data_IF_468371976631
#
_entry.id   IF_468371976631
#
_cell.length_a   1.000
_cell.length_b   1.000
_cell.length_c   1.000
_cell.angle_alpha   90.00
_cell.angle_beta   90.00
_cell.angle_gamma   90.00
#
_symmetry.space_group_name_H-M   'P 1'
#
loop_
_entity.id
_entity.type
_entity.pdbx_description
1 polymer ?
#
# COMPACT_ATOMS: atom_id res chain seq x y z
N UNK A 1 0.04 17.88 17.13
CA UNK A 1 -1.25 17.10 16.85
C UNK A 1 -1.95 17.99 17.00
N UNK A 2 -2.27 18.96 17.53
CA UNK A 2 -3.53 20.20 17.20
C UNK A 2 -3.22 21.12 15.87
N UNK A 3 -1.31 21.49 15.54
CA UNK A 3 -1.62 21.58 13.65
C UNK A 3 -2.25 20.90 12.95
N UNK A 4 -2.46 19.78 13.06
CA UNK A 4 -3.15 18.63 12.18
C UNK A 4 -5.09 19.03 11.98
N UNK A 5 -5.35 19.12 13.22
CA UNK A 5 -6.65 19.55 13.97
C UNK A 5 -7.36 20.45 12.96
N UNK A 6 -6.59 21.54 12.78
CA UNK A 6 -7.16 22.71 11.93
C UNK A 6 -7.30 22.52 10.33
N UNK A 7 -6.60 21.65 9.08
CA UNK A 7 -6.91 21.36 7.90
C UNK A 7 -7.59 20.01 7.79
N UNK A 8 -7.94 19.26 8.98
CA UNK A 8 -9.26 17.89 9.33
C UNK A 8 -10.33 18.79 9.19
N UNK A 9 -10.79 20.40 10.18
CA UNK A 9 -11.85 20.82 10.09
C UNK A 9 -12.06 21.56 9.32
N UNK A 10 -11.07 22.17 8.35
CA UNK A 10 -11.30 22.52 7.27
C UNK A 10 -11.60 22.19 6.13
N UNK A 11 -11.59 20.65 5.82
CA UNK A 11 -12.02 19.59 4.88
C UNK A 11 -13.29 19.31 5.56
N UNK A 12 -14.07 19.16 6.32
CA UNK A 12 -14.88 18.98 6.91
C UNK A 12 -16.01 20.02 6.63
N UNK A 13 -15.29 21.04 5.93
CA UNK A 13 -16.17 22.20 5.80
C UNK A 13 -16.97 22.03 4.64
N UNK A 14 -16.45 21.55 3.94
CA UNK A 14 -16.54 20.90 2.10
C UNK A 14 -18.27 20.82 2.26
N UNK A 15 -18.98 21.74 1.98
CA UNK A 15 -20.31 21.55 1.85
C UNK A 15 -21.00 20.76 0.41
N UNK A 16 -19.69 21.03 -0.32
CA UNK A 16 -20.50 19.86 -2.30
C UNK A 16 -19.64 18.49 -1.83
N UNK A 17 -20.43 17.50 -1.61
CA UNK A 17 -20.09 16.14 -1.63
C UNK A 17 -20.25 15.78 -2.82
N UNK A 18 -20.89 16.09 -4.17
CA UNK A 18 -20.94 16.08 -5.17
C UNK A 18 -19.46 15.84 -5.92
N UNK A 19 -18.39 17.06 -5.64
CA UNK A 19 -17.25 16.87 -5.95
C UNK A 19 -16.21 16.24 -5.46
N UNK A 20 -16.49 15.73 -4.26
CA UNK A 20 -15.29 14.78 -3.25
C UNK A 20 -16.10 13.83 -3.90
N UNK A 21 -17.15 12.84 -4.02
CA UNK A 21 -17.34 12.03 -4.59
C UNK A 21 -16.64 11.84 -6.23
N UNK A 22 -16.93 12.60 -6.88
CA UNK A 22 -16.35 12.24 -8.20
C UNK A 22 -14.65 12.67 -8.30
N UNK A 23 -14.19 13.46 -7.34
CA UNK A 23 -12.69 13.74 -7.50
C UNK A 23 -11.97 12.16 -6.61
N UNK A 24 -12.67 11.23 -5.51
CA UNK A 24 -12.98 9.69 -4.90
C UNK A 24 -12.77 9.24 -6.12
N UNK A 25 -13.40 9.03 -7.25
CA UNK A 25 -13.64 7.75 -8.04
C UNK A 25 -12.80 7.94 -8.67
N UNK A 26 -11.95 8.76 -9.47
CA UNK A 26 -10.62 9.31 -9.92
C UNK A 26 -9.67 9.15 -9.17
N UNK A 27 -9.35 9.93 -8.17
CA UNK A 27 -8.27 8.76 -7.01
C UNK A 27 -8.09 6.99 -7.26
N UNK A 28 -9.13 7.10 -6.98
CA UNK A 28 -9.19 5.41 -7.04
C UNK A 28 -8.79 4.84 -8.40
N UNK A 29 -9.21 5.40 -9.20
CA UNK A 29 -8.62 4.82 -10.72
C UNK A 29 -6.70 4.99 -10.61
N UNK A 30 -6.83 6.40 -10.43
CA UNK A 30 -5.01 6.58 -10.15
C UNK A 30 -4.54 5.58 -9.04
N UNK A 31 -5.07 5.02 -8.08
CA UNK A 31 -4.38 3.93 -7.28
C UNK A 31 -4.39 2.92 -7.87
N UNK A 32 -5.22 2.44 -8.51
CA UNK A 32 -5.52 0.48 -9.07
C UNK A 32 -4.08 1.28 -10.01
N UNK A 33 -4.32 2.01 -11.29
CA UNK A 33 -3.33 2.57 -12.33
C UNK A 33 -1.69 2.39 -11.53
N UNK A 34 -1.49 2.85 -10.35
CA UNK A 34 -0.31 2.83 -9.52
C UNK A 34 0.14 1.46 -8.96
N UNK A 35 -0.80 0.78 -8.22
CA UNK A 35 -0.50 -0.62 -8.15
C UNK A 35 -0.28 -1.28 -9.51
N UNK A 36 -1.27 -1.29 -10.34
CA UNK A 36 -0.47 -2.08 -11.75
C UNK A 36 0.88 -1.94 -12.30
N UNK A 37 0.81 -0.40 -12.00
CA UNK A 37 2.73 -0.32 -12.06
C UNK A 37 3.69 -1.13 -11.53
N UNK A 38 3.57 -0.49 -10.07
CA UNK A 38 4.32 -1.18 -9.10
C UNK A 38 4.28 -2.69 -9.26
N UNK A 39 3.24 -3.46 -9.42
CA UNK A 39 2.86 -4.65 -9.76
C UNK A 39 4.10 -5.44 -10.87
N UNK A 40 4.03 -4.44 -11.99
CA UNK A 40 4.62 -4.95 -13.24
C UNK A 40 5.93 -4.61 -12.65
N UNK A 41 6.32 -3.46 -12.24
CA UNK A 41 7.91 -3.74 -12.16
C UNK A 41 8.68 -4.48 -10.74
N UNK A 42 7.68 -4.98 -10.17
CA UNK A 42 8.46 -6.22 -9.16
C UNK A 42 8.40 -7.64 -9.84
N UNK A 43 7.24 -7.94 -10.68
CA UNK A 43 7.52 -8.90 -11.75
C UNK A 43 8.40 -9.16 -12.33
N UNK A 44 9.15 -7.82 -13.19
CA UNK A 44 9.79 -7.48 -14.34
C UNK A 44 11.52 -7.75 -13.99
N UNK A 45 11.14 -7.44 -12.74
CA UNK A 45 12.64 -7.18 -11.95
C UNK A 45 13.70 -8.61 -11.72
N UNK A 46 14.66 -8.68 -11.88
CA UNK A 46 15.43 -9.92 -11.59
C UNK A 46 15.10 -10.20 -9.68
N UNK A 47 14.70 -11.66 -9.41
CA UNK A 47 14.19 -11.63 -8.28
C UNK A 47 15.71 -12.06 -7.52
N UNK A 48 15.66 -11.44 -5.95
CA UNK A 48 17.20 -12.52 -5.42
C UNK A 48 16.22 -13.83 -5.05
N UNK A 49 17.39 -14.88 -4.94
CA UNK A 49 16.94 -16.26 -4.96
C UNK A 49 16.27 -16.44 -3.73
N UNK A 50 15.82 -17.01 -3.48
CA UNK A 50 14.18 -17.21 -2.24
C UNK A 50 15.10 -17.94 -1.07
N UNK A 51 16.15 -18.64 -1.14
CA UNK A 51 17.26 -19.55 -0.48
C UNK A 51 18.34 -18.40 0.13
N UNK A 52 18.44 -17.46 -0.22
CA UNK A 52 19.50 -16.43 0.65
C UNK A 52 19.08 -15.19 1.71
N UNK A 53 17.45 -15.27 1.26
CA UNK A 53 16.98 -14.22 2.33
C UNK A 53 16.30 -14.65 3.20
N UNK A 54 16.42 -13.96 4.72
CA UNK A 54 15.80 -14.61 6.15
C UNK A 54 14.29 -14.65 6.18
N UNK A 55 13.64 -15.62 6.14
CA UNK A 55 12.37 -15.69 6.54
C UNK A 55 11.80 -15.14 7.50
N UNK A 56 12.35 -14.72 8.34
CA UNK A 56 12.08 -14.05 9.49
C UNK A 56 12.51 -12.89 9.98
N UNK A 57 12.47 -12.19 10.61
CA UNK A 57 13.42 -10.79 10.79
C UNK A 57 13.62 -10.69 12.48
N UNK A 58 13.77 -9.68 12.94
CA UNK A 58 14.38 -9.98 14.73
C UNK A 58 12.55 -9.51 15.19
N UNK A 59 12.61 -9.85 16.59
CA UNK A 59 11.44 -9.07 17.15
C UNK A 59 11.02 -7.92 17.01
N UNK A 60 11.37 -6.82 16.98
CA UNK A 60 11.39 -5.34 16.76
C UNK A 60 11.04 -5.34 15.27
N UNK A 61 11.01 -6.15 14.06
CA UNK A 61 10.50 -6.22 13.01
C UNK A 61 9.58 -6.62 12.52
N UNK A 62 9.31 -8.11 13.65
CA UNK A 62 7.90 -8.50 13.80
C UNK A 62 7.09 -7.11 14.07
N UNK A 63 7.39 -7.07 15.15
CA UNK A 63 6.15 -5.68 16.17
C UNK A 63 6.23 -4.87 14.95
N UNK A 64 6.95 -4.30 14.54
CA UNK A 64 6.57 -3.38 13.69
C UNK A 64 5.82 -3.63 12.29
N UNK A 65 6.21 -4.50 11.70
CA UNK A 65 5.37 -4.94 10.54
C UNK A 65 3.94 -5.30 11.29
N UNK A 66 3.59 -5.77 12.55
CA UNK A 66 2.36 -6.00 12.75
C UNK A 66 1.75 -4.56 13.10
N UNK A 67 2.18 -3.68 13.85
CA UNK A 67 1.83 -2.63 13.67
C UNK A 67 1.28 -1.72 12.53
N UNK A 68 1.90 -2.16 11.24
CA UNK A 68 1.88 -1.88 9.89
C UNK A 68 0.72 -2.40 9.00
N UNK A 69 0.65 -3.94 9.52
CA UNK A 69 -0.40 -4.82 8.95
C UNK A 69 -2.16 -3.68 9.86
N UNK A 70 -2.09 -3.93 11.00
CA UNK A 70 -2.90 -3.45 11.88
C UNK A 70 -3.41 -2.24 11.78
N UNK A 71 -2.70 -0.79 11.23
CA UNK A 71 -3.19 0.15 10.53
C UNK A 71 -3.55 0.20 9.01
N UNK A 72 -3.36 -1.15 7.94
CA UNK A 72 -3.41 -1.23 6.96
C UNK A 72 -5.23 -1.57 6.89
N UNK A 73 -5.34 -2.39 8.08
CA UNK A 73 -6.83 -3.28 8.01
C UNK A 73 -7.60 -2.27 8.86
N UNK A 74 -6.98 -0.82 9.47
CA UNK A 74 -8.47 0.20 10.13
C UNK A 74 -9.38 0.21 8.96
N UNK A 75 -10.23 0.27 9.27
CA UNK A 75 -11.74 0.20 8.66
C UNK A 75 -12.91 0.14 9.70
N UNK A 76 -12.81 -0.35 10.43
CA UNK A 76 -14.49 -1.11 11.45
C UNK A 76 -15.19 0.33 11.43
N UNK A 77 -14.63 1.65 11.68
CA UNK A 77 -15.46 2.30 12.06
C UNK A 77 -16.48 2.88 10.87
N UNK A 78 -16.15 2.62 9.92
CA UNK A 78 -16.73 2.83 8.38
C UNK A 78 -17.81 1.39 8.00
N UNK A 79 -17.87 0.58 9.15
CA UNK A 79 -18.83 -0.37 8.64
C UNK A 79 -20.25 -0.17 8.43
N UNK A 80 -20.51 0.35 9.54
CA UNK A 80 -22.06 0.36 10.21
C UNK A 80 -22.90 1.70 8.96
N UNK A 81 -21.77 2.88 8.64
CA UNK A 81 -21.90 3.93 7.44
C UNK A 81 -22.31 2.99 6.31
N UNK A 82 -21.43 2.64 5.80
CA UNK A 82 -21.40 1.54 5.05
C UNK A 82 -22.65 0.34 4.36
N UNK A 83 -23.29 0.32 6.07
CA UNK A 83 -24.10 -1.10 5.86
C UNK A 83 -25.54 0.08 5.66
N UNK A 84 -25.85 0.97 6.14
CA UNK A 84 -27.03 1.73 6.14
C UNK A 84 -27.01 2.31 4.44
N UNK A 85 -25.73 2.52 3.62
CA UNK A 85 -25.78 2.38 2.07
C UNK A 85 -25.96 1.45 1.19
N UNK A 86 -26.12 0.43 1.74
CA UNK A 86 -26.77 -0.93 0.83
C UNK A 86 -27.82 -0.77 0.66
N UNK A 87 -28.03 -1.41 -0.62
CA UNK A 87 -29.74 -1.96 -1.04
C UNK A 87 -30.20 -2.65 -0.10
N UNK A 88 -29.45 -3.84 0.61
CA UNK A 88 -29.52 -4.88 1.38
C UNK A 88 -28.42 -5.10 2.28
N UNK A 89 -28.81 -4.73 3.80
CA UNK A 89 -28.07 -4.48 4.43
C UNK A 89 -27.47 -6.18 5.14
N UNK A 90 -28.46 -6.97 4.96
CA UNK A 90 -28.14 -8.49 5.26
C UNK A 90 -26.95 -8.29 4.70
N UNK A 91 -26.81 -8.11 3.69
CA UNK A 91 -25.55 -8.89 2.55
C UNK A 91 -24.38 -7.81 2.51
N UNK A 92 -24.10 -7.25 3.77
CA UNK A 92 -23.25 -6.42 4.39
C UNK A 92 -22.09 -8.18 5.08
N UNK A 93 -22.44 -8.76 5.71
CA UNK A 93 -22.08 -9.25 6.79
C UNK A 93 -22.28 -10.78 5.99
N UNK A 94 -21.47 -11.87 6.30
CA UNK A 94 -21.37 -12.87 5.45
C UNK A 94 -19.99 -13.39 4.76
N UNK A 95 -20.36 -15.10 4.66
CA UNK A 95 -19.10 -15.60 3.90
C UNK A 95 -18.68 -14.81 2.83
N UNK A 96 -19.96 -15.00 1.80
CA UNK A 96 -19.89 -13.84 0.15
C UNK A 96 -20.23 -12.63 0.94
N UNK A 97 -20.15 -11.92 1.95
CA UNK A 97 -20.75 -10.68 1.90
C UNK A 97 -19.66 -9.66 1.90
N UNK A 98 -20.49 -8.29 1.03
CA UNK A 98 -19.45 -6.97 0.26
C UNK A 98 -18.12 -6.85 1.84
N UNK A 99 -17.98 -6.97 2.61
CA UNK A 99 -17.28 -6.92 3.57
C UNK A 99 -15.95 -7.86 3.67
N UNK A 100 -16.13 -9.20 3.51
CA UNK A 100 -15.62 -10.33 3.74
C UNK A 100 -14.77 -10.36 2.57
N UNK A 101 -15.56 -10.22 1.33
CA UNK A 101 -14.96 -10.15 -0.15
C UNK A 101 -14.11 -9.11 -0.38
N UNK A 102 -14.34 -7.95 -0.04
CA UNK A 102 -13.24 -6.72 -0.68
C UNK A 102 -12.29 -6.92 0.73
N UNK A 103 -12.07 -7.26 1.63
CA UNK A 103 -11.27 -7.26 2.73
C UNK A 103 -10.64 -8.49 2.26
N UNK A 104 -11.01 -9.87 1.89
CA UNK A 104 -10.13 -10.79 1.16
C UNK A 104 -9.30 -10.34 -0.25
N UNK A 105 -10.17 -9.74 -1.34
CA UNK A 105 -9.18 -9.40 -1.79
C UNK A 105 -8.13 -8.14 -1.59
N UNK A 106 -8.36 -7.08 -0.73
CA UNK A 106 -7.29 -6.30 -0.07
C UNK A 106 -6.06 -6.92 0.13
N UNK A 107 -6.64 -7.63 0.75
CA UNK A 107 -5.56 -8.89 1.96
C UNK A 107 -4.41 -9.50 0.60
N UNK A 108 -5.49 -10.28 -0.13
CA UNK A 108 -4.41 -10.93 -1.35
C UNK A 108 -3.42 -9.55 -2.29
N UNK A 109 -3.98 -8.78 -1.85
CA UNK A 109 -3.14 -7.82 -3.26
C UNK A 109 -2.45 -7.30 -2.20
N UNK A 110 -2.22 -7.08 -0.79
CA UNK A 110 -1.23 -6.94 0.10
C UNK A 110 0.00 -7.46 0.53
N UNK A 111 -0.90 -8.56 0.55
CA UNK A 111 -0.06 -9.88 0.44
C UNK A 111 0.99 -10.50 -1.03
N UNK A 112 0.51 -9.78 -2.23
CA UNK A 112 1.28 -9.81 -3.24
C UNK A 112 2.18 -8.65 -3.27
N UNK A 113 1.77 -7.78 -3.10
CA UNK A 113 2.72 -6.72 -3.24
C UNK A 113 4.29 -6.46 -1.77
N UNK A 114 3.28 -6.90 -0.31
CA UNK A 114 4.50 -7.69 0.42
C UNK A 114 6.05 -8.32 -0.13
N UNK A 115 5.48 -9.46 -0.44
CA UNK A 115 6.26 -10.75 -1.08
C UNK A 115 6.99 -10.57 -2.14
N UNK A 116 6.48 -9.92 -3.37
CA UNK A 116 7.14 -9.99 -4.39
C UNK A 116 8.16 -8.40 -4.23
N UNK A 117 7.59 -7.74 -3.54
CA UNK A 117 8.33 -6.74 -3.19
C UNK A 117 9.63 -6.83 -2.02
N UNK A 118 9.55 -8.09 -1.21
CA UNK A 118 10.66 -8.32 -0.55
C UNK A 118 11.66 -9.55 -0.90
N UNK A 119 10.95 -9.61 -2.40
CA UNK A 119 11.80 -10.86 -2.70
C UNK A 119 12.51 -9.74 -3.79
N UNK A 120 11.86 -8.70 -4.13
CA UNK A 120 13.06 -8.00 -5.24
C UNK A 120 13.93 -7.14 -5.01
N UNK A 121 13.55 -6.48 -3.58
CA UNK A 121 14.61 -5.50 -2.91
C UNK A 121 15.43 -6.19 -1.66
N UNK A 122 15.03 -7.48 -0.85
CA UNK A 122 15.27 -8.04 -0.41
C UNK A 122 15.32 -7.48 1.24
N UNK A 123 16.72 -7.41 1.98
CA UNK A 123 16.77 -6.51 2.89
C UNK A 123 17.48 -4.81 3.11
N UNK A 124 17.23 -4.46 2.35
CA UNK A 124 17.35 -2.94 1.73
C UNK A 124 16.08 -2.25 1.19
N UNK A 125 14.92 -2.80 1.39
CA UNK A 125 13.56 -2.16 0.95
C UNK A 125 13.48 -0.79 2.14
N UNK A 126 13.71 0.39 1.19
CA UNK A 126 12.95 1.17 2.20
C UNK A 126 11.48 1.10 2.86
N UNK A 127 11.29 2.16 3.80
CA UNK A 127 9.76 2.20 4.58
C UNK A 127 8.71 2.34 3.47
N UNK A 128 8.71 2.71 2.38
CA UNK A 128 7.98 2.73 1.31
C UNK A 128 8.50 2.29 0.06
N UNK A 129 7.42 0.93 -0.35
CA UNK A 129 7.91 0.02 -1.38
C UNK A 129 8.19 0.77 -2.56
N UNK A 130 7.20 1.74 -2.98
CA UNK A 130 7.50 3.02 -3.93
C UNK A 130 8.77 3.52 -4.32
N UNK A 131 9.42 4.11 -3.22
CA UNK A 131 10.84 4.38 -3.01
C UNK A 131 11.93 3.40 -3.16
N UNK A 132 11.95 2.31 -3.29
CA UNK A 132 12.66 1.73 -3.80
C UNK A 132 12.84 0.91 -5.28
N UNK A 133 11.83 1.22 -6.28
CA UNK A 133 11.52 1.24 -7.28
C UNK A 133 12.61 2.17 -8.22
N UNK A 134 12.77 1.73 -9.40
CA UNK A 134 14.09 1.83 -9.98
C UNK A 134 13.84 3.43 -10.37
N UNK A 135 14.09 4.32 -9.87
CA UNK A 135 13.51 5.89 -10.65
C UNK A 135 14.56 6.06 -12.20
N UNK A 136 14.10 5.14 -12.96
CA UNK A 136 14.41 5.39 -14.51
C UNK A 136 13.65 7.06 -14.79
N UNK A 137 14.63 7.97 -14.55
CA UNK A 137 16.04 9.27 -15.39
C UNK A 137 16.03 10.03 -14.28
N UNK A 138 17.02 10.38 -14.05
CA UNK A 138 18.19 11.17 -12.90
C UNK A 138 18.34 10.48 -11.47
N UNK A 139 19.18 9.86 -11.26
CA UNK A 139 19.64 9.53 -10.06
C UNK A 139 21.11 8.81 -10.54
N UNK A 140 21.73 10.31 -10.76
CA UNK A 140 23.78 9.89 -11.36
C UNK A 140 24.65 9.37 -10.14
N UNK A 141 23.35 8.63 -9.20
CA UNK A 141 24.25 8.21 -8.38
C UNK A 141 24.73 6.82 -8.38
N UNK A 142 24.28 6.18 -9.44
CA UNK A 142 24.97 4.81 -9.86
C UNK A 142 25.82 4.89 -10.95
N UNK A 143 26.34 5.98 -11.07
CA UNK A 143 27.58 6.17 -11.83
C UNK A 143 29.04 6.94 -11.26
N UNK A 144 28.65 6.80 -9.91
CA UNK A 144 29.58 7.26 -8.70
C UNK A 144 30.13 6.30 -8.10
N UNK A 145 29.30 4.38 -8.25
CA UNK A 145 29.64 3.81 -7.39
C UNK A 145 30.30 2.64 -8.42
N UNK A 146 30.17 2.84 -9.62
CA UNK A 146 31.02 1.65 -10.47
C UNK A 146 32.15 2.37 -10.98
N UNK A 147 33.04 2.77 -10.24
CA UNK A 147 34.75 3.63 -10.43
C UNK A 147 35.51 3.08 -8.85
N UNK A 148 35.62 2.09 -8.45
CA UNK A 148 36.82 1.79 -7.87
C UNK A 148 37.77 1.23 -8.66
N UNK A 149 38.81 1.24 -8.87
CA UNK A 149 40.14 1.17 -9.48
C UNK A 149 40.21 0.88 -11.20
N UNK A 150 40.09 1.91 -11.81
CA UNK A 150 41.63 1.98 -12.83
C UNK A 150 42.87 2.10 -11.41
N UNK A 151 42.88 0.61 -11.40
CA UNK A 151 44.34 -0.06 -11.08
C UNK A 151 45.12 -0.54 -11.57
#
# INVERSE_FOLDING_TARGET
MLIYFFPQLFLNFIKNIRIITLLSLCGNFIIFIAVGLVSKELISHDKHRHSSLPAVTDFEGVTMAAGGLIYAFEGQAMVLALENRLRHPSDMVGLNGVLCTSMNLVMLLYAFLGFYGYLTFGPAVADSLTLNLPNSRYNASSLLVLDPSQK
#
